data_IF_530200561836
#
_entry.id   IF_530200561836
#
_cell.length_a   1.000
_cell.length_b   1.000
_cell.length_c   1.000
_cell.angle_alpha   90.00
_cell.angle_beta   90.00
_cell.angle_gamma   90.00
#
_symmetry.space_group_name_H-M   'P 1'
#
loop_
_entity.id
_entity.type
_entity.pdbx_description
1 polymer ?
#
# COMPACT_ATOMS: atom_id res chain seq x y z
N UNK A 1 -8.50 -11.61 13.82
CA UNK A 1 -7.70 -12.46 12.56
C UNK A 1 -8.06 -11.33 11.29
N UNK A 2 -6.89 -10.56 10.70
CA UNK A 2 -7.32 -10.49 9.39
C UNK A 2 -6.88 -11.21 8.58
N UNK A 3 -7.84 -11.44 7.70
CA UNK A 3 -8.05 -12.67 6.39
C UNK A 3 -7.90 -11.82 5.26
N UNK A 4 -6.97 -12.73 3.98
CA UNK A 4 -6.75 -12.55 2.94
C UNK A 4 -8.01 -11.73 2.37
N UNK A 5 -9.38 -11.94 2.40
CA UNK A 5 -10.68 -11.18 2.46
C UNK A 5 -11.18 -9.98 3.14
N UNK A 6 -10.40 -9.72 4.32
CA UNK A 6 -10.44 -8.36 4.66
C UNK A 6 -9.48 -7.27 3.81
N UNK A 7 -8.32 -7.45 3.77
CA UNK A 7 -7.54 -7.22 3.20
C UNK A 7 -8.05 -6.68 1.55
N UNK A 8 -8.42 -7.33 0.98
CA UNK A 8 -8.98 -7.49 -0.57
C UNK A 8 -10.44 -6.62 -0.59
N UNK A 9 -11.03 -6.36 0.80
CA UNK A 9 -12.63 -6.08 1.13
C UNK A 9 -12.21 -4.58 1.10
N UNK A 10 -11.68 -4.46 2.15
CA UNK A 10 -10.85 -3.00 2.59
C UNK A 10 -10.28 -2.09 0.86
N UNK A 11 -9.38 -3.17 0.38
CA UNK A 11 -9.14 -2.32 -0.83
C UNK A 11 -10.21 -2.21 -2.22
N UNK A 12 -11.01 -3.38 -2.04
CA UNK A 12 -12.15 -3.50 -2.69
C UNK A 12 -13.15 -1.71 -2.42
N UNK A 13 -13.45 -1.24 -1.33
CA UNK A 13 -14.01 -0.01 -0.72
C UNK A 13 -13.24 1.40 -1.13
N UNK A 14 -12.05 1.11 -0.56
CA UNK A 14 -11.08 2.63 -0.84
C UNK A 14 -10.47 2.54 -2.40
N UNK A 15 -10.65 1.51 -3.48
CA UNK A 15 -10.49 1.46 -4.72
C UNK A 15 -8.77 1.25 -4.60
N UNK A 16 -7.75 1.87 -4.09
CA UNK A 16 -6.28 1.86 -3.52
C UNK A 16 -6.09 2.87 -2.44
N UNK A 17 -5.04 1.78 -2.19
CA UNK A 17 -4.31 2.37 -0.52
C UNK A 17 -3.00 1.43 -0.37
N UNK A 18 -2.21 2.63 0.55
CA UNK A 18 -0.95 1.83 0.46
C UNK A 18 -0.65 0.89 2.02
N UNK A 19 0.15 0.14 1.62
CA UNK A 19 0.70 -1.32 2.36
C UNK A 19 0.63 -0.42 3.97
N UNK A 20 0.98 0.79 4.45
CA UNK A 20 0.95 1.08 5.77
C UNK A 20 -0.40 1.46 6.26
N UNK A 21 -1.50 2.34 5.44
CA UNK A 21 -2.62 2.54 5.64
C UNK A 21 -3.52 1.40 5.62
N UNK A 22 -3.17 0.05 5.35
CA UNK A 22 -4.07 -1.23 5.18
C UNK A 22 -3.39 -1.67 6.47
N UNK A 23 -1.93 -2.20 6.89
CA UNK A 23 -1.37 -1.94 8.29
C UNK A 23 -2.57 -1.41 8.97
N UNK A 24 -2.41 -0.02 9.36
CA UNK A 24 -3.11 0.34 10.25
C UNK A 24 -4.51 -0.10 10.32
N UNK A 25 -5.29 0.32 9.62
CA UNK A 25 -6.76 -0.03 9.78
C UNK A 25 -6.92 -1.62 10.12
N UNK A 26 -6.37 -2.71 9.95
CA UNK A 26 -6.80 -3.93 10.08
C UNK A 26 -5.70 -4.06 11.55
N UNK A 27 -4.91 -3.32 12.01
CA UNK A 27 -4.06 -3.63 13.01
C UNK A 27 -3.57 -4.71 13.20
N UNK A 28 -2.97 -5.05 11.85
CA UNK A 28 -1.97 -6.14 10.84
C UNK A 28 -0.69 -5.90 10.81
N UNK A 29 0.40 -6.30 11.56
CA UNK A 29 1.99 -5.85 11.14
C UNK A 29 2.23 -6.02 9.25
N UNK A 30 2.89 -4.93 9.57
CA UNK A 30 3.42 -4.82 7.34
C UNK A 30 3.42 -6.18 7.32
N UNK A 31 4.68 -6.82 7.61
CA UNK A 31 5.49 -7.99 7.01
C UNK A 31 4.06 -8.89 6.73
N UNK A 32 2.81 -9.17 7.52
CA UNK A 32 1.91 -10.14 7.18
C UNK A 32 1.12 -9.18 6.07
N UNK A 33 0.89 -7.54 5.98
CA UNK A 33 -0.08 -7.29 4.96
C UNK A 33 0.92 -7.72 3.59
N UNK A 34 2.41 -7.47 3.44
CA UNK A 34 2.83 -7.44 2.76
C UNK A 34 3.00 -9.02 2.01
N UNK A 35 2.88 -10.26 2.88
CA UNK A 35 2.72 -11.59 2.94
C UNK A 35 1.13 -11.16 2.23
N UNK A 36 -0.09 -10.86 2.43
CA UNK A 36 -0.75 -10.89 1.83
C UNK A 36 -1.19 -10.32 0.69
N UNK A 37 -0.63 -9.27 0.25
CA UNK A 37 -0.85 -8.53 -0.81
C UNK A 37 0.42 -9.41 -1.62
N UNK A 38 1.57 -9.58 -1.64
CA UNK A 38 1.61 -10.39 -2.26
C UNK A 38 1.39 -11.46 -2.85
N UNK A 39 0.53 -12.00 -2.07
CA UNK A 39 -0.02 -13.60 -2.36
C UNK A 39 -1.35 -13.01 -3.64
N UNK A 40 -1.91 -12.02 -3.11
CA UNK A 40 -2.95 -11.54 -3.84
C UNK A 40 -2.62 -11.03 -5.09
N UNK A 41 -1.24 -11.04 -5.26
CA UNK A 41 -0.73 -10.37 -6.71
C UNK A 41 -0.30 -11.68 -7.74
N UNK A 42 0.08 -12.90 -6.45
CA UNK A 42 0.61 -14.00 -7.31
C UNK A 42 -1.25 -14.91 -8.09
N UNK A 43 -1.97 -14.43 -7.34
CA UNK A 43 -3.41 -14.58 -7.51
C UNK A 43 -3.81 -13.66 -8.64
N UNK A 44 -3.27 -13.13 -9.41
CA UNK A 44 -3.75 -11.90 -9.98
C UNK A 44 -4.94 -10.95 -9.59
N UNK A 45 -5.15 -10.52 -8.80
CA UNK A 45 -6.25 -10.46 -7.80
C UNK A 45 -5.86 -8.83 -7.21
N UNK A 46 -4.47 -8.10 -7.15
CA UNK A 46 -4.53 -6.82 -6.40
C UNK A 46 -2.90 -6.55 -7.29
N UNK A 47 -2.59 -5.34 -7.57
CA UNK A 47 -1.34 -4.78 -8.25
C UNK A 47 -0.46 -4.20 -7.43
N UNK A 48 0.52 -3.97 -7.39
CA UNK A 48 1.35 -3.29 -6.74
C UNK A 48 1.96 -2.25 -7.85
N UNK A 49 1.51 -0.70 -7.14
CA UNK A 49 1.64 0.29 -8.08
C UNK A 49 2.49 0.89 -7.34
N UNK A 50 4.09 0.45 -7.79
CA UNK A 50 5.08 2.02 -6.85
C UNK A 50 5.09 3.22 -7.53
N UNK A 51 5.04 4.13 -6.91
CA UNK A 51 4.95 5.96 -6.95
C UNK A 51 6.48 6.24 -7.26
N UNK A 52 7.11 6.31 -8.42
CA UNK A 52 8.02 6.91 -8.86
C UNK A 52 8.80 8.05 -7.95
N UNK A 53 9.08 8.55 -7.23
CA UNK A 53 9.52 9.32 -6.85
C UNK A 53 10.06 10.90 -7.88
N UNK A 54 9.99 10.55 -9.05
CA UNK A 54 10.33 11.35 -10.09
C UNK A 54 9.28 12.97 -10.49
N UNK A 55 8.32 12.87 -9.44
CA UNK A 55 7.62 13.70 -9.51
C UNK A 55 8.32 15.13 -8.17
N UNK A 56 9.29 14.60 -7.37
CA UNK A 56 10.24 15.69 -6.73
C UNK A 56 10.79 16.30 -7.79
N UNK A 57 10.72 17.42 -8.53
CA UNK A 57 11.20 18.23 -9.61
C UNK A 57 10.68 19.24 -9.06
N UNK A 58 9.76 19.51 -7.83
CA UNK A 58 9.68 21.04 -7.57
C UNK A 58 9.71 20.85 -5.56
N UNK A 59 10.83 21.33 -5.33
CA UNK A 59 11.10 21.32 -3.90
C UNK A 59 10.52 21.59 -2.54
N UNK A 60 9.34 21.14 -3.10
CA UNK A 60 8.06 20.85 -1.83
C UNK A 60 7.91 19.71 -0.94
N UNK A 61 9.23 19.07 -0.46
CA UNK A 61 9.22 17.72 0.41
C UNK A 61 9.81 18.67 1.41
N UNK A 62 9.80 19.86 1.77
CA UNK A 62 9.99 21.10 3.09
C UNK A 62 8.86 20.25 4.10
N UNK A 63 7.90 19.57 4.17
CA UNK A 63 7.11 19.08 4.48
C UNK A 63 6.96 17.26 4.72
N UNK A 64 7.51 16.94 4.44
CA UNK A 64 8.01 15.56 4.46
C UNK A 64 9.26 15.44 5.83
N UNK A 65 8.96 15.32 6.73
CA UNK A 65 9.83 15.51 7.98
C UNK A 65 10.94 14.21 8.12
N UNK A 66 10.41 13.02 7.15
CA UNK A 66 11.28 12.17 6.73
C UNK A 66 11.36 12.19 5.05
N UNK A 67 12.43 12.44 4.35
CA UNK A 67 12.42 12.44 3.01
C UNK A 67 12.97 11.47 2.49
N UNK A 68 12.86 9.96 3.40
CA UNK A 68 12.86 9.12 2.68
C UNK A 68 11.72 7.89 2.70
N UNK A 69 10.39 9.14 3.02
CA UNK A 69 9.33 8.60 3.20
C UNK A 69 8.28 8.51 1.79
N UNK A 70 9.06 9.05 0.98
CA UNK A 70 8.42 9.30 -0.85
C UNK A 70 8.05 7.89 -1.11
N UNK A 71 8.88 6.77 -1.18
CA UNK A 71 8.83 5.56 -1.61
C UNK A 71 7.19 4.83 -1.26
N UNK A 72 6.29 5.31 -1.90
CA UNK A 72 4.27 5.08 -1.21
C UNK A 72 4.16 3.51 -2.46
N UNK A 73 3.86 2.97 -1.95
CA UNK A 73 3.83 1.25 -2.76
C UNK A 73 2.12 1.43 -2.16
N UNK A 74 1.50 1.56 -3.93
CA UNK A 74 0.04 2.01 -3.51
C UNK A 74 -0.09 0.50 -3.71
N UNK A 75 -1.13 -0.07 -3.20
CA UNK A 75 -1.91 -1.25 -4.11
C UNK A 75 -3.44 -0.98 -4.20
N UNK A 76 -3.54 -1.76 -5.28
CA UNK A 76 -5.17 -1.58 -6.03
C UNK A 76 -5.73 -3.04 -6.20
N UNK A 77 -7.05 -3.32 -6.53
CA UNK A 77 -7.47 -5.11 -6.94
C UNK A 77 -7.29 -4.44 -8.56
N UNK A 78 -7.11 -5.63 -9.17
CA UNK A 78 -7.48 -5.45 -10.54
C UNK A 78 -9.02 -6.14 -11.12
#
# INVERSE_FOLDING_TARGET
>A
MASLIQVRDLLALQGRMEAMQISRTLHTPQPMIDAMLNQLENMGRAVRIQEDPDGCLSGSCKSCPEGKACLREWWTLR
#
